data_IF_152569612338
#
_entry.id   IF_152569612338
#
_cell.length_a   1.000
_cell.length_b   1.000
_cell.length_c   1.000
_cell.angle_alpha   90.00
_cell.angle_beta   90.00
_cell.angle_gamma   90.00
#
_symmetry.space_group_name_H-M   'P 1'
#
loop_
_entity.id
_entity.type
_entity.pdbx_description
1 polymer ?
#
# COMPACT_ATOMS: atom_id res chain seq x y z
N UNK A 1 9.25 -18.21 3.87
CA UNK A 1 9.02 -17.13 4.84
C UNK A 1 10.04 -16.61 4.76
N UNK A 2 9.85 -15.44 3.60
CA UNK A 2 10.68 -14.08 3.85
C UNK A 2 10.98 -13.46 5.00
N UNK A 3 12.10 -13.17 5.37
CA UNK A 3 13.14 -12.87 6.82
C UNK A 3 12.88 -11.43 6.55
N UNK A 4 11.56 -10.78 6.86
CA UNK A 4 11.38 -9.40 7.19
C UNK A 4 10.96 -9.16 8.33
N UNK A 5 11.69 -8.15 8.97
CA UNK A 5 11.62 -7.70 10.37
C UNK A 5 11.00 -6.43 10.21
N UNK A 6 11.03 -5.39 9.38
CA UNK A 6 10.46 -4.35 9.44
C UNK A 6 9.62 -3.85 8.58
N UNK A 7 8.76 -2.61 8.53
CA UNK A 7 8.26 -1.83 7.24
C UNK A 7 9.29 -1.40 6.03
N UNK A 8 10.34 -1.00 5.96
CA UNK A 8 11.54 -0.35 5.36
C UNK A 8 11.58 -1.77 4.12
N UNK A 9 12.17 -2.44 5.29
CA UNK A 9 12.71 -4.03 4.68
C UNK A 9 11.30 -4.53 3.97
N UNK A 10 10.13 -4.55 3.91
CA UNK A 10 9.26 -4.91 3.38
C UNK A 10 9.08 -4.06 1.93
N UNK A 11 9.36 -2.52 2.12
CA UNK A 11 8.81 -1.73 1.44
C UNK A 11 10.39 -2.01 0.17
N UNK A 12 11.76 -2.24 0.58
CA UNK A 12 12.63 -2.47 0.02
C UNK A 12 12.34 -3.89 -0.82
N UNK A 13 11.63 -4.90 0.07
CA UNK A 13 11.42 -6.14 -1.00
C UNK A 13 10.36 -6.03 -2.23
N UNK A 14 9.29 -5.30 -1.59
CA UNK A 14 7.84 -4.66 -2.62
C UNK A 14 9.02 -4.23 -3.76
N UNK A 15 9.75 -2.98 -3.67
CA UNK A 15 10.88 -2.48 -4.96
C UNK A 15 12.09 -3.22 -5.52
N UNK A 16 12.14 -4.12 -4.74
CA UNK A 16 13.51 -4.84 -5.51
C UNK A 16 12.89 -6.45 -5.87
N UNK A 17 12.27 -7.02 -5.70
CA UNK A 17 11.56 -8.16 -6.11
C UNK A 17 10.47 -8.38 -6.64
N UNK A 18 9.41 -7.84 -6.36
CA UNK A 18 8.27 -7.22 -6.44
C UNK A 18 7.95 -6.98 -8.24
N UNK A 19 8.41 -5.33 -7.75
CA UNK A 19 7.90 -4.71 -9.07
C UNK A 19 8.47 -4.54 -10.10
N UNK A 20 10.52 -4.55 -10.41
CA UNK A 20 10.75 -5.17 -11.44
C UNK A 20 9.70 -6.57 -12.40
N UNK A 21 9.31 -7.17 -11.54
CA UNK A 21 8.43 -8.14 -12.12
C UNK A 21 7.23 -7.93 -12.78
N UNK A 22 6.31 -6.60 -11.97
CA UNK A 22 5.34 -6.10 -12.81
C UNK A 22 5.47 -5.55 -13.48
N UNK A 23 6.45 -4.44 -13.40
CA UNK A 23 6.48 -3.32 -14.62
C UNK A 23 7.31 -3.40 -15.88
N UNK A 24 6.84 -3.17 -17.39
CA UNK A 24 7.95 -3.13 -18.54
C UNK A 24 8.10 -1.92 -18.56
N UNK A 25 9.06 -0.91 -19.76
CA UNK A 25 9.53 -0.39 -19.95
C UNK A 25 9.71 0.51 -20.42
N UNK A 26 7.66 0.65 -20.35
CA UNK A 26 6.80 2.04 -20.65
C UNK A 26 6.72 2.93 -19.09
N UNK A 27 7.01 2.06 -18.16
CA UNK A 27 7.23 2.51 -16.93
C UNK A 27 8.30 2.97 -16.15
N UNK A 28 7.96 3.96 -15.28
CA UNK A 28 9.24 4.30 -14.57
C UNK A 28 8.78 4.61 -13.26
N UNK A 29 9.78 3.40 -11.89
CA UNK A 29 9.33 3.61 -10.87
C UNK A 29 10.43 4.74 -10.24
N UNK A 30 10.12 5.47 -9.28
CA UNK A 30 11.01 6.63 -8.59
C UNK A 30 11.26 6.36 -7.56
N UNK A 31 12.30 7.07 -7.24
CA UNK A 31 13.09 6.76 -6.02
C UNK A 31 12.23 7.91 -4.70
N UNK A 32 11.62 8.47 -5.19
CA UNK A 32 11.30 9.33 -4.42
C UNK A 32 10.39 9.29 -3.04
N UNK A 33 10.63 8.90 -1.56
CA UNK A 33 10.00 8.80 -0.92
C UNK A 33 9.08 10.13 0.47
N UNK A 34 9.49 11.09 -0.48
CA UNK A 34 8.50 12.08 0.44
C UNK A 34 7.06 11.96 0.55
N UNK A 35 6.33 11.66 -0.42
CA UNK A 35 4.74 11.65 -0.34
C UNK A 35 4.16 10.28 -0.16
N UNK A 36 4.52 9.01 -1.07
CA UNK A 36 4.36 7.79 -0.61
C UNK A 36 5.43 6.92 -0.82
N UNK A 37 5.54 6.10 -0.19
CA UNK A 37 6.13 5.04 -0.48
C UNK A 37 6.94 4.37 -1.73
N UNK A 38 6.24 4.37 -2.19
CA UNK A 38 6.08 3.60 -4.03
C UNK A 38 5.41 4.41 -4.99
N UNK A 39 6.20 4.87 -6.39
CA UNK A 39 5.44 5.70 -7.09
C UNK A 39 6.21 5.59 -8.69
N UNK A 40 4.90 5.26 -9.41
CA UNK A 40 5.11 4.59 -10.90
C UNK A 40 4.75 5.34 -11.78
N UNK A 41 5.27 5.99 -13.07
CA UNK A 41 4.52 6.46 -13.92
C UNK A 41 4.81 6.05 -15.03
N UNK A 42 3.44 6.00 -15.89
CA UNK A 42 3.40 5.28 -17.33
C UNK A 42 3.91 6.43 -18.22
N UNK A 43 5.05 6.33 -19.06
CA UNK A 43 5.59 7.12 -19.65
C UNK A 43 4.60 7.01 -21.52
N UNK A 44 5.14 7.90 -22.22
CA UNK A 44 4.20 8.07 -23.09
C UNK A 44 2.98 9.37 -23.64
N UNK A 45 1.98 8.99 -24.48
CA UNK A 45 1.20 9.60 -24.57
C UNK A 45 -0.04 10.16 -23.90
N UNK A 46 -0.28 9.18 -23.02
CA UNK A 46 -1.50 9.18 -21.68
C UNK A 46 -0.42 9.06 -20.47
N UNK A 47 0.26 9.96 -19.88
CA UNK A 47 1.10 9.60 -18.61
C UNK A 47 0.01 9.93 -17.61
N UNK A 48 0.59 8.75 -16.76
CA UNK A 48 -0.36 8.42 -15.66
C UNK A 48 0.55 8.27 -14.51
N UNK A 49 0.42 8.92 -13.36
CA UNK A 49 0.94 8.19 -12.13
C UNK A 49 0.10 7.70 -11.18
N UNK A 50 0.94 6.38 -10.50
CA UNK A 50 0.22 5.10 -9.70
C UNK A 50 1.06 5.31 -8.59
N UNK A 51 0.40 5.31 -6.94
CA UNK A 51 0.87 5.20 -5.52
C UNK A 51 0.83 4.19 -5.08
N UNK A 52 1.66 3.69 -4.47
CA UNK A 52 1.59 2.28 -3.70
C UNK A 52 1.93 2.56 -2.38
N UNK A 53 1.19 2.72 -1.31
CA UNK A 53 1.43 2.60 -0.06
C UNK A 53 1.91 1.06 0.98
N UNK A 54 2.54 0.92 1.50
CA UNK A 54 3.64 -0.21 1.78
C UNK A 54 3.37 -0.05 3.72
N UNK A 55 2.79 -1.08 4.32
CA UNK A 55 2.37 -1.40 5.47
C UNK A 55 2.52 -2.53 6.05
N UNK A 56 3.43 -2.64 7.03
CA UNK A 56 3.89 -4.20 7.65
C UNK A 56 3.60 -4.17 9.01
N UNK A 57 2.78 -5.71 9.14
CA UNK A 57 2.16 -5.40 10.57
C UNK A 57 3.39 -6.39 11.66
N UNK A 58 3.93 -5.85 12.62
CA UNK A 58 4.84 -6.73 12.97
C UNK A 58 4.11 -7.10 14.49
N UNK A 59 3.78 -8.54 14.69
CA UNK A 59 3.12 -9.26 15.91
C UNK A 59 2.83 -8.29 17.34
N UNK A 60 4.53 -8.19 17.88
CA UNK A 60 5.10 -7.06 18.61
C UNK A 60 4.14 -5.42 19.26
N UNK A 61 3.94 -5.22 17.53
CA UNK A 61 2.99 -3.92 17.45
C UNK A 61 1.31 -4.10 17.44
N UNK A 62 1.11 -3.14 18.85
CA UNK A 62 -0.26 -3.45 18.83
C UNK A 62 -1.43 -3.03 17.47
N UNK A 63 -0.85 -2.40 16.63
CA UNK A 63 -1.61 -1.14 15.60
C UNK A 63 -0.57 -0.92 14.49
N UNK A 64 -1.03 -1.01 13.25
CA UNK A 64 -0.64 -0.59 11.91
C UNK A 64 -1.13 0.93 12.02
N UNK A 65 0.13 1.72 11.79
CA UNK A 65 -0.21 3.45 11.76
C UNK A 65 -0.57 3.72 10.13
N UNK A 66 -1.04 4.63 10.42
CA UNK A 66 -1.22 5.83 9.04
C UNK A 66 -1.35 6.85 9.28
N UNK A 67 -0.26 7.71 8.20
CA UNK A 67 0.45 9.07 8.60
C UNK A 67 0.41 9.25 9.92
N UNK A 68 0.37 10.94 10.31
CA UNK A 68 1.10 11.20 11.29
C UNK A 68 -0.26 11.05 12.54
N UNK A 69 0.47 11.44 13.56
CA UNK A 69 -0.74 11.83 14.80
C UNK A 69 -1.72 12.48 14.17
N UNK A 70 -2.87 12.82 15.16
CA UNK A 70 -4.06 13.35 15.08
C UNK A 70 -4.61 13.70 13.38
N UNK A 71 -4.40 12.77 12.89
CA UNK A 71 -4.71 12.57 11.06
C UNK A 71 -4.35 13.47 10.30
N UNK A 72 -3.05 14.09 10.42
CA UNK A 72 -2.34 14.81 9.22
C UNK A 72 -1.41 13.78 8.45
N UNK A 73 -1.31 14.16 7.69
CA UNK A 73 -0.31 14.14 6.28
C UNK A 73 -1.02 13.14 5.21
N UNK A 74 -0.32 12.82 4.30
CA UNK A 74 -0.67 12.20 2.48
C UNK A 74 -1.89 11.50 2.82
N UNK A 75 -1.34 10.22 3.32
CA UNK A 75 -2.71 9.15 3.77
C UNK A 75 -3.92 9.37 4.38
N UNK A 76 -3.86 10.25 5.42
CA UNK A 76 -4.79 10.49 6.21
C UNK A 76 -6.11 11.43 4.91
N UNK A 77 -5.22 12.45 4.57
CA UNK A 77 -5.83 12.92 3.52
C UNK A 77 -6.61 12.18 2.48
N UNK A 78 -6.03 11.21 1.38
CA UNK A 78 -6.34 10.40 0.57
C UNK A 78 -7.09 9.46 1.40
N UNK A 79 -7.33 9.24 2.71
CA UNK A 79 -8.21 8.23 2.89
C UNK A 79 -9.91 9.04 3.46
N UNK A 80 -9.57 10.15 4.04
CA UNK A 80 -10.17 10.98 4.32
C UNK A 80 -11.18 11.82 2.76
N UNK A 81 -10.66 12.36 2.52
CA UNK A 81 -10.90 13.11 1.32
C UNK A 81 -11.88 12.31 -0.26
N UNK A 82 -11.17 11.38 -0.43
CA UNK A 82 -11.79 10.43 -1.18
C UNK A 82 -11.75 10.99 -2.72
N UNK A 83 -10.56 11.72 -3.25
CA UNK A 83 -10.44 12.27 -4.79
C UNK A 83 -10.33 11.40 -5.66
N UNK A 84 -11.20 11.53 -6.41
CA UNK A 84 -11.35 10.61 -7.62
C UNK A 84 -10.24 9.64 -8.29
N UNK A 85 -8.81 10.84 -7.91
CA UNK A 85 -7.62 10.39 -8.75
C UNK A 85 -6.93 9.16 -7.75
N UNK A 86 -7.01 9.88 -6.68
CA UNK A 86 -6.22 8.37 -5.71
C UNK A 86 -7.31 7.03 -5.80
N UNK A 87 -8.34 7.79 -5.36
CA UNK A 87 -9.08 6.12 -5.31
C UNK A 87 -8.99 5.47 -6.74
N UNK A 88 -8.42 5.52 -7.76
CA UNK A 88 -8.07 4.78 -9.24
C UNK A 88 -6.84 4.42 -8.75
N UNK A 89 -6.16 5.48 -8.95
CA UNK A 89 -4.87 5.49 -8.80
C UNK A 89 -3.83 5.07 -7.45
N UNK A 90 -4.16 5.16 -6.59
CA UNK A 90 -3.88 4.71 -5.31
C UNK A 90 -4.08 3.29 -4.92
N UNK A 91 -3.15 2.29 -4.45
CA UNK A 91 -3.23 0.78 -4.01
C UNK A 91 -2.45 0.99 -2.75
N UNK A 92 -2.99 -0.06 -1.89
CA UNK A 92 -1.65 -0.27 -0.62
C UNK A 92 -1.36 -1.70 -0.56
N UNK A 93 -0.14 -1.74 -0.02
CA UNK A 93 0.34 -3.21 -0.28
C UNK A 93 0.92 -3.58 1.13
N UNK A 94 -0.11 -4.67 1.73
CA UNK A 94 0.13 -4.82 3.33
C UNK A 94 0.86 -6.29 3.38
N UNK A 95 1.65 -6.57 4.08
CA UNK A 95 2.54 -7.93 4.89
C UNK A 95 2.27 -7.66 6.25
N UNK A 96 2.51 -8.98 6.86
CA UNK A 96 2.85 -9.29 7.98
C UNK A 96 3.51 -10.07 8.92
N UNK A 97 4.24 -10.30 9.30
CA UNK A 97 5.22 -10.83 10.11
C UNK A 97 4.59 -12.53 10.16
N UNK A 98 5.73 -12.98 9.97
CA UNK A 98 5.66 -14.64 9.35
C UNK A 98 4.83 -15.19 8.92
N UNK A 99 4.31 -13.72 7.79
CA UNK A 99 3.56 -14.47 6.49
C UNK A 99 4.03 -14.49 5.44
N UNK A 100 4.06 -15.28 3.95
CA UNK A 100 4.40 -15.17 2.91
C UNK A 100 3.38 -14.26 2.60
N UNK A 101 2.21 -14.16 2.60
CA UNK A 101 1.21 -13.47 2.03
C UNK A 101 1.13 -11.93 1.98
N UNK A 102 0.30 -11.44 1.12
CA UNK A 102 -0.01 -10.08 0.40
C UNK A 102 -1.51 -9.72 0.60
N UNK A 103 -1.51 -8.82 0.95
CA UNK A 103 -2.77 -7.79 0.87
C UNK A 103 -2.39 -6.50 -0.20
N UNK A 104 -3.31 -6.64 -1.07
CA UNK A 104 -3.23 -6.08 -2.41
C UNK A 104 -4.66 -5.19 -2.55
N UNK A 105 -5.20 -3.64 -2.15
CA UNK A 105 -6.23 -3.10 -1.75
C UNK A 105 -6.38 -1.98 -2.21
N UNK A 106 -7.76 -1.52 -2.25
CA UNK A 106 -7.72 0.09 -2.82
C UNK A 106 -8.29 0.44 -1.31
N UNK A 107 -8.44 2.11 -1.72
CA UNK A 107 -8.78 3.27 -0.13
C UNK A 107 -10.01 2.78 0.46
N UNK A 108 -11.15 2.26 -0.46
CA UNK A 108 -12.45 2.20 0.36
C UNK A 108 -12.18 0.61 1.26
N UNK A 109 -11.05 -0.11 0.72
CA UNK A 109 -10.95 -1.54 1.81
C UNK A 109 -10.50 -1.12 2.55
N UNK A 110 -9.17 0.04 2.57
CA UNK A 110 -8.56 0.58 4.22
C UNK A 110 -9.27 1.25 5.07
N UNK A 111 -10.54 2.40 4.00
CA UNK A 111 -11.33 3.16 5.26
C UNK A 111 -12.45 1.95 6.08
N UNK A 112 -12.55 0.84 5.54
CA UNK A 112 -12.91 -0.25 6.41
C UNK A 112 -12.89 -0.57 7.16
N UNK A 113 -11.29 -0.52 7.45
CA UNK A 113 -10.67 -1.67 8.93
C UNK A 113 -10.18 -0.03 9.36
N UNK A 114 -9.93 0.88 9.15
CA UNK A 114 -9.70 2.02 10.34
C UNK A 114 -10.03 1.80 11.67
N UNK A 115 -9.17 2.04 12.44
CA UNK A 115 -9.60 2.51 13.96
C UNK A 115 -10.50 3.32 14.08
N UNK A 116 -11.60 3.01 14.64
CA UNK A 116 -12.85 3.71 15.30
C UNK A 116 -13.73 4.29 13.83
N UNK A 117 -12.91 3.80 12.94
CA UNK A 117 -13.66 4.07 11.89
C UNK A 117 -13.79 5.36 10.90
N UNK A 118 -12.75 5.91 11.42
CA UNK A 118 -12.42 7.24 10.74
C UNK A 118 -11.06 8.18 11.12
N UNK A 119 -10.94 8.18 9.70
CA UNK A 119 -9.32 9.32 10.34
C UNK A 119 -9.44 11.00 11.19
N UNK A 120 -8.37 11.17 11.97
CA UNK A 120 -8.45 12.06 13.18
C UNK A 120 -8.72 12.04 13.92
N UNK A 121 -9.75 12.14 14.99
CA UNK A 121 -9.69 12.43 16.46
C UNK A 121 -8.60 11.57 17.03
N UNK A 122 -8.19 9.90 17.42
CA UNK A 122 -7.61 9.75 18.58
C UNK A 122 -6.29 8.74 17.68
N UNK A 123 -6.55 8.02 17.12
CA UNK A 123 -6.10 6.85 16.61
C UNK A 123 -6.05 6.57 14.89
N UNK A 124 -4.96 6.60 14.65
CA UNK A 124 -4.67 6.33 12.71
C UNK A 124 -4.18 4.87 12.59
N UNK A 125 -5.14 4.30 12.59
CA UNK A 125 -4.48 2.57 12.53
C UNK A 125 -5.38 1.48 11.90
N UNK A 126 -4.87 0.96 10.99
CA UNK A 126 -5.74 -0.04 10.83
C UNK A 126 -5.71 -1.66 11.49
N UNK A 127 -7.24 -1.69 11.55
CA UNK A 127 -7.82 -2.66 13.01
C UNK A 127 -6.77 -4.22 12.17
N UNK A 128 -6.19 -5.07 13.36
CA UNK A 128 -6.02 -6.35 12.93
C UNK A 128 -6.70 -7.68 12.28
N UNK A 129 -7.91 -6.95 12.84
CA UNK A 129 -9.17 -8.65 11.73
C UNK A 129 -9.03 -8.15 10.15
N UNK A 130 -8.33 -7.19 9.39
CA UNK A 130 -8.04 -6.98 8.70
C UNK A 130 -7.20 -8.58 7.87
N UNK A 131 -6.29 -8.46 8.89
CA UNK A 131 -5.32 -9.78 8.24
C UNK A 131 -6.01 -10.92 8.21
N UNK A 132 -7.63 -11.01 8.92
CA UNK A 132 -8.38 -12.17 8.98
C UNK A 132 -9.45 -12.12 8.20
N UNK A 133 -10.18 -11.00 7.87
CA UNK A 133 -11.34 -11.13 6.80
C UNK A 133 -11.06 -10.10 5.88
N UNK A 134 -9.71 -9.73 5.14
CA UNK A 134 -9.21 -9.62 4.20
C UNK A 134 -8.86 -10.72 3.51
N UNK A 135 -9.24 -11.52 2.09
CA UNK A 135 -8.42 -12.22 1.24
C UNK A 135 -6.80 -11.89 0.94
N UNK A 136 -5.77 -12.68 1.77
CA UNK A 136 -4.21 -12.15 1.22
C UNK A 136 -4.29 -13.08 -0.03
N UNK A 137 -2.85 -12.96 -0.89
CA UNK A 137 -2.76 -13.18 -2.03
C UNK A 137 -0.98 -13.45 -1.64
N UNK A 138 -0.88 -14.28 -3.28
CA UNK A 138 0.64 -14.84 -2.80
C UNK A 138 1.41 -13.64 -3.80
N UNK A 139 3.01 -14.35 -3.65
CA UNK A 139 3.70 -13.14 -4.66
C UNK A 139 3.54 -13.12 -6.10
N UNK A 140 3.02 -14.22 -6.16
CA UNK A 140 2.99 -14.36 -7.89
C UNK A 140 1.62 -13.50 -8.67
N UNK A 141 0.41 -13.92 -7.44
CA UNK A 141 -0.53 -12.87 -7.40
C UNK A 141 -0.47 -11.50 -7.65
N UNK A 142 0.23 -11.26 -6.17
CA UNK A 142 0.60 -9.63 -6.41
C UNK A 142 1.10 -9.24 -7.78
N UNK A 143 1.98 -9.57 -8.06
CA UNK A 143 2.88 -9.34 -9.75
C UNK A 143 1.68 -9.56 -10.84
N UNK A 144 0.55 -10.15 -10.76
CA UNK A 144 -0.13 -10.26 -11.86
C UNK A 144 -1.15 -9.21 -11.42
N UNK A 145 -1.69 -8.82 -10.29
CA UNK A 145 -2.86 -7.94 -9.87
C UNK A 145 -2.02 -6.08 -10.51
N UNK A 146 -0.34 -6.18 -9.64
CA UNK A 146 -0.33 -4.96 -10.02
C UNK A 146 0.07 -4.25 -11.27
N UNK A 147 0.00 -5.07 -12.18
CA UNK A 147 0.71 -5.19 -13.66
C UNK A 147 -0.97 -5.18 -14.36
N UNK A 148 -2.16 -5.87 -13.84
CA UNK A 148 -3.41 -5.46 -14.56
C UNK A 148 -3.82 -4.24 -14.30
N UNK A 149 -3.76 -3.63 -12.85
CA UNK A 149 -4.14 -2.45 -12.17
C UNK A 149 -3.23 -1.32 -12.82
N UNK A 150 -2.13 -1.08 -13.64
CA UNK A 150 -1.39 -0.23 -14.07
C UNK A 150 -1.38 -0.12 -15.21
N UNK A 151 -2.11 -1.15 -16.10
CA UNK A 151 -2.66 -1.20 -17.48
C UNK A 151 -3.68 -0.66 -17.88
N UNK A 152 -4.11 -0.17 -16.78
CA UNK A 152 -5.65 0.42 -16.57
C UNK A 152 -5.49 2.02 -17.53
#
# INVERSE_FOLDING_TARGET
MININSESEFESHIRNEVLPLSINENYKLFDFKKAVDLLIARNGQNPKLFFLEVKYHQKHHGHLGVGQGKGGGFQPEVLRDKSDYFETNMRWILGSEGSDDYWFVDNATIRKYLNAGVIGPKYNGIRKTFFTEVSSIAKSELIIQIQTWIER
#
